data_IF_658713298365
#
_entry.id   IF_658713298365
#
_cell.length_a   1.000
_cell.length_b   1.000
_cell.length_c   1.000
_cell.angle_alpha   90.00
_cell.angle_beta   90.00
_cell.angle_gamma   90.00
#
_symmetry.space_group_name_H-M   'P 1'
#
loop_
_entity.id
_entity.type
_entity.pdbx_description
1 polymer ?
#
# COMPACT_ATOMS: atom_id res chain seq x y z
N UNK A 1 -2.21 -5.62 -14.32
CA UNK A 1 -2.85 -7.20 -14.07
C UNK A 1 -2.09 -7.65 -13.21
N UNK A 2 -1.27 -8.23 -12.63
CA UNK A 2 -0.70 -9.08 -11.87
C UNK A 2 -0.99 -8.82 -10.80
N UNK A 3 -0.90 -7.81 -10.31
CA UNK A 3 -1.15 -7.33 -9.24
C UNK A 3 -2.84 -7.45 -8.53
N UNK A 4 -3.84 -7.91 -9.59
CA UNK A 4 -4.60 -7.78 -9.23
C UNK A 4 -5.43 -9.39 -9.05
N UNK A 5 -4.91 -10.62 -8.81
CA UNK A 5 -4.44 -12.05 -8.46
C UNK A 5 -3.00 -12.32 -8.12
N UNK A 6 -1.91 -12.05 -7.76
CA UNK A 6 -1.08 -12.30 -7.46
C UNK A 6 -1.24 -13.16 -6.13
N UNK A 7 -2.10 -13.05 -5.11
CA UNK A 7 -2.46 -13.25 -3.84
C UNK A 7 -3.04 -15.32 -4.53
N UNK A 8 -3.36 -15.40 -5.33
CA UNK A 8 -4.05 -16.86 -5.97
C UNK A 8 -2.50 -17.31 -6.55
N UNK A 9 -2.00 -16.64 -7.61
CA UNK A 9 -0.59 -16.98 -7.45
C UNK A 9 0.58 -18.07 -6.43
N UNK A 10 0.40 -16.82 -4.96
CA UNK A 10 0.67 -17.59 -4.34
C UNK A 10 0.57 -18.99 -3.57
N UNK A 11 -0.78 -19.23 -3.57
CA UNK A 11 -0.71 -20.44 -2.96
C UNK A 11 -0.22 -21.53 -3.64
N UNK A 12 0.44 -21.31 -5.04
CA UNK A 12 0.78 -22.38 -5.30
C UNK A 12 1.67 -21.57 -6.23
N UNK A 13 2.78 -21.20 -5.52
CA UNK A 13 4.03 -20.43 -6.51
C UNK A 13 4.91 -21.47 -7.16
N UNK A 14 5.21 -22.58 -6.70
CA UNK A 14 5.86 -23.45 -7.64
C UNK A 14 5.13 -24.18 -8.98
N UNK A 15 3.70 -24.10 -9.00
CA UNK A 15 3.54 -24.91 -10.43
C UNK A 15 3.38 -24.02 -11.45
N UNK A 16 3.98 -24.65 -12.55
CA UNK A 16 4.80 -24.27 -13.64
C UNK A 16 3.95 -24.92 -14.99
N UNK A 17 2.32 -25.30 -14.65
CA UNK A 17 1.59 -25.79 -15.60
C UNK A 17 0.38 -25.37 -15.77
N UNK A 18 -0.11 -24.63 -14.42
CA UNK A 18 -1.62 -23.51 -14.24
C UNK A 18 -1.31 -22.72 -13.09
N UNK A 19 -1.91 -21.86 -13.81
CA UNK A 19 -1.67 -20.65 -12.58
C UNK A 19 -1.72 -20.59 -11.08
N UNK A 20 -2.71 -21.55 -11.03
CA UNK A 20 -2.82 -22.15 -9.53
C UNK A 20 -3.87 -23.38 -9.28
N UNK A 21 -3.02 -23.94 -8.08
CA UNK A 21 -3.72 -25.48 -7.88
C UNK A 21 -4.76 -25.24 -6.60
N UNK A 22 -5.92 -26.01 -7.19
CA UNK A 22 -7.42 -25.89 -6.50
C UNK A 22 -7.28 -26.09 -4.92
N UNK A 23 -6.73 -27.52 -4.96
CA UNK A 23 -6.63 -27.76 -3.38
C UNK A 23 -5.58 -26.87 -2.83
N UNK A 24 -4.83 -26.25 -3.22
CA UNK A 24 -4.00 -25.45 -2.74
C UNK A 24 -4.93 -24.17 -2.27
N UNK A 25 -5.08 -23.59 -3.54
CA UNK A 25 -6.33 -22.68 -3.25
C UNK A 25 -7.12 -22.38 -2.15
N UNK A 26 -8.16 -24.05 -2.41
CA UNK A 26 -9.12 -24.25 -1.27
C UNK A 26 -7.98 -24.33 0.34
N UNK A 27 -7.18 -24.64 0.22
CA UNK A 27 -6.75 -24.56 1.78
C UNK A 27 -6.01 -23.19 2.19
N UNK A 28 -5.51 -22.20 1.45
CA UNK A 28 -5.46 -21.24 1.62
C UNK A 28 -6.21 -19.63 1.63
N UNK A 29 -7.24 -20.03 1.21
CA UNK A 29 -8.02 -18.65 0.07
C UNK A 29 -9.49 -19.25 1.49
N UNK A 30 -9.90 -17.67 1.47
CA UNK A 30 -9.55 -16.15 1.27
C UNK A 30 -8.35 -16.07 2.48
N UNK A 31 -7.81 -14.97 1.72
CA UNK A 31 -6.61 -14.75 2.62
C UNK A 31 -7.65 -14.05 4.07
N UNK A 32 -6.73 -14.24 5.34
CA UNK A 32 -7.56 -14.03 6.28
C UNK A 32 -7.66 -12.96 6.42
N UNK A 33 -6.53 -11.94 6.49
CA UNK A 33 -6.57 -10.38 6.52
C UNK A 33 -5.49 -10.15 5.84
N UNK A 34 -5.91 -9.16 4.90
CA UNK A 34 -5.15 -7.99 4.28
C UNK A 34 -5.00 -6.39 4.38
N UNK A 35 -3.50 -6.23 5.09
CA UNK A 35 -2.91 -5.36 5.88
C UNK A 35 -2.59 -4.20 4.03
N UNK A 36 -3.03 -2.68 4.47
CA UNK A 36 -2.45 -1.64 3.13
C UNK A 36 -2.80 -0.78 3.41
N UNK A 37 -2.49 0.10 2.97
CA UNK A 37 -2.76 2.10 2.85
C UNK A 37 -4.64 1.80 2.21
N UNK A 38 -5.31 3.07 2.60
CA UNK A 38 -6.78 2.94 2.48
C UNK A 38 -6.59 3.63 0.66
N UNK A 39 -5.55 4.08 0.02
CA UNK A 39 -5.33 4.73 -1.13
C UNK A 39 -5.68 3.68 -2.22
N UNK A 40 -5.52 2.06 -1.26
CA UNK A 40 -5.88 1.22 -2.46
C UNK A 40 -7.16 0.62 -2.52
N UNK A 41 -7.90 0.69 -1.27
CA UNK A 41 -9.22 0.73 -1.75
C UNK A 41 -10.12 0.96 -3.46
N UNK A 42 -9.59 2.01 -3.70
CA UNK A 42 -10.65 2.37 -4.95
C UNK A 42 -9.88 1.54 -6.21
N UNK A 43 -8.63 1.40 -6.27
CA UNK A 43 -8.32 0.84 -7.40
C UNK A 43 -7.43 -0.64 -6.96
N UNK A 44 -7.08 -1.24 -6.45
CA UNK A 44 -6.40 -2.81 -6.22
C UNK A 44 -7.30 -3.38 -5.61
N UNK A 45 -8.23 -2.75 -4.65
CA UNK A 45 -9.15 -3.75 -3.95
C UNK A 45 -10.18 -4.05 -4.82
N UNK A 46 -10.71 -3.01 -5.77
CA UNK A 46 -11.59 -3.42 -6.27
C UNK A 46 -11.24 -4.65 -7.48
N UNK A 47 -10.01 -4.24 -8.52
CA UNK A 47 -9.85 -5.05 -9.31
C UNK A 47 -9.44 -6.24 -8.85
N UNK A 48 -9.01 -6.55 -7.62
CA UNK A 48 -9.28 -7.85 -6.75
C UNK A 48 -10.30 -8.41 -6.57
N UNK A 49 -11.34 -7.89 -6.20
CA UNK A 49 -12.64 -8.65 -6.21
C UNK A 49 -13.25 -8.66 -7.53
N UNK A 50 -12.93 -8.08 -8.61
CA UNK A 50 -13.55 -8.29 -9.77
C UNK A 50 -12.77 -9.61 -10.45
N UNK A 51 -12.09 -9.52 -10.35
CA UNK A 51 -10.66 -10.16 -10.96
C UNK A 51 -11.26 -12.32 -10.08
N UNK A 52 -11.19 -11.92 -8.87
CA UNK A 52 -12.16 -13.53 -8.24
C UNK A 52 -13.04 -13.89 -8.23
N UNK A 53 -13.75 -12.93 -8.58
CA UNK A 53 -15.16 -12.84 -9.43
C UNK A 53 -15.37 -13.51 -10.78
N UNK A 54 -14.76 -12.71 -11.48
CA UNK A 54 -14.44 -13.41 -13.20
C UNK A 54 -13.62 -14.54 -13.00
N UNK A 55 -12.99 -15.30 -12.55
CA UNK A 55 -12.06 -16.48 -12.13
C UNK A 55 -13.31 -17.45 -12.08
N UNK A 56 -14.70 -17.01 -10.99
CA UNK A 56 -14.91 -17.75 -10.24
C UNK A 56 -16.02 -18.32 -11.25
N UNK A 57 -16.40 -17.19 -12.03
CA UNK A 57 -17.16 -17.41 -13.08
C UNK A 57 -17.06 -18.54 -14.49
N UNK A 58 -15.68 -18.03 -14.80
CA UNK A 58 -15.12 -19.10 -15.36
C UNK A 58 -14.34 -20.60 -15.05
N UNK A 59 -14.19 -20.65 -13.88
CA UNK A 59 -13.63 -21.33 -13.81
C UNK A 59 -14.55 -22.35 -12.59
N UNK A 60 -15.49 -23.20 -12.58
CA UNK A 60 -16.30 -24.26 -11.57
C UNK A 60 -15.90 -25.15 -10.47
N UNK A 61 -14.33 -24.55 -10.32
CA UNK A 61 -13.48 -25.11 -9.52
C UNK A 61 -13.74 -24.30 -8.04
N UNK A 62 -13.67 -23.28 -8.27
CA UNK A 62 -13.42 -22.42 -7.07
C UNK A 62 -14.68 -21.23 -7.11
N UNK A 63 -15.19 -21.36 -5.62
CA UNK A 63 -16.80 -20.83 -5.45
C UNK A 63 -16.30 -19.90 -4.69
N UNK A 64 -15.11 -19.11 -4.64
CA UNK A 64 -14.68 -18.01 -3.61
C UNK A 64 -15.39 -16.62 -4.48
N UNK A 65 -15.99 -15.52 -4.11
CA UNK A 65 -16.20 -14.89 -4.74
C UNK A 65 -15.55 -13.23 -4.10
N UNK A 66 -14.85 -13.59 -3.07
CA UNK A 66 -14.14 -12.47 -2.20
C UNK A 66 -13.10 -12.93 -1.81
N UNK A 67 -11.43 -12.10 -2.12
CA UNK A 67 -10.54 -12.48 -2.01
C UNK A 67 -9.93 -12.51 -0.52
N UNK A 68 -10.47 -11.77 -0.24
CA UNK A 68 -10.06 -11.32 1.30
C UNK A 68 -10.92 -11.33 2.16
N UNK A 69 -11.00 -11.66 3.67
CA UNK A 69 -11.84 -12.40 4.99
C UNK A 69 -11.76 -10.76 5.72
N UNK A 70 -10.92 -10.11 6.15
CA UNK A 70 -10.96 -9.33 6.61
C UNK A 70 -10.04 -8.27 6.28
N UNK A 71 -10.25 -6.82 6.16
CA UNK A 71 -8.96 -6.04 5.21
C UNK A 71 -9.00 -5.14 6.56
N UNK A 72 -7.36 -4.88 7.29
CA UNK A 72 -6.93 -4.03 7.93
C UNK A 72 -6.48 -2.81 7.09
N UNK A 73 -6.96 -1.72 6.92
CA UNK A 73 -6.40 -0.36 6.24
C UNK A 73 -5.44 0.20 7.68
N UNK A 74 -4.34 0.76 6.79
CA UNK A 74 -3.53 1.86 7.66
C UNK A 74 -3.47 2.91 7.21
N UNK A 75 -3.83 3.92 8.15
CA UNK A 75 -3.54 5.20 7.98
C UNK A 75 -2.00 5.81 7.15
N UNK A 76 -2.60 6.85 6.40
CA UNK A 76 -1.49 7.15 5.71
C UNK A 76 -0.55 7.78 6.68
N UNK A 77 1.10 7.57 6.61
CA UNK A 77 2.44 8.16 7.07
C UNK A 77 2.47 9.69 6.71
N UNK A 78 2.38 10.01 7.79
CA UNK A 78 2.55 11.60 7.07
C UNK A 78 4.06 12.08 8.23
N UNK A 79 4.29 13.19 7.12
CA UNK A 79 5.75 14.06 8.09
C UNK A 79 5.37 15.38 7.29
N UNK A 80 6.21 16.43 8.45
CA UNK A 80 6.01 17.75 8.24
C UNK A 80 7.23 17.74 6.56
N UNK A 81 6.40 18.49 6.05
CA UNK A 81 7.62 18.79 5.04
C UNK A 81 8.38 20.71 5.26
N UNK A 82 9.47 20.57 4.53
CA UNK A 82 10.60 21.67 4.97
C UNK A 82 10.88 22.27 3.25
N UNK A 83 10.72 23.75 3.45
CA UNK A 83 11.28 24.68 2.12
C UNK A 83 11.72 25.71 2.92
N UNK A 84 12.91 26.24 2.08
CA UNK A 84 13.59 26.93 2.53
C UNK A 84 13.17 28.56 1.40
N UNK A 85 13.66 29.51 1.53
CA UNK A 85 12.90 31.23 1.69
C UNK A 85 12.77 31.29 0.05
N UNK A 86 13.58 30.79 -0.96
CA UNK A 86 13.36 30.83 -2.33
C UNK A 86 12.35 29.52 -2.24
N UNK A 87 11.35 28.66 -1.91
CA UNK A 87 10.44 27.72 -1.93
C UNK A 87 11.11 25.92 -2.62
N UNK A 88 12.21 25.85 -2.40
CA UNK A 88 12.98 24.63 -2.46
C UNK A 88 12.67 23.71 -1.32
N UNK A 89 12.42 22.42 -1.96
CA UNK A 89 12.34 21.44 -1.07
C UNK A 89 13.80 21.31 -0.22
N UNK A 90 13.87 20.59 1.52
CA UNK A 90 15.24 20.59 2.25
C UNK A 90 14.85 19.17 3.01
N UNK A 91 15.83 18.46 3.00
CA UNK A 91 15.80 17.26 3.45
C UNK A 91 15.46 17.41 5.29
N UNK A 92 14.60 16.46 5.63
CA UNK A 92 14.35 16.77 7.11
C UNK A 92 15.89 16.49 7.73
N UNK A 93 17.00 16.05 7.61
CA UNK A 93 17.88 15.86 7.80
C UNK A 93 18.45 17.08 7.95
N UNK A 94 18.31 17.91 7.30
CA UNK A 94 19.08 19.42 7.37
C UNK A 94 18.79 20.33 7.87
N UNK A 95 17.20 19.72 8.77
CA UNK A 95 16.74 20.75 9.60
C UNK A 95 16.92 20.53 11.01
N UNK A 96 16.68 21.60 11.80
CA UNK A 96 16.86 21.66 13.16
C UNK A 96 15.87 22.13 14.05
N UNK A 97 15.17 21.83 14.87
CA UNK A 97 14.49 22.60 16.40
C UNK A 97 14.91 22.75 17.43
N UNK A 98 14.68 24.50 18.06
CA UNK A 98 15.05 24.13 19.03
C UNK A 98 14.15 23.97 20.18
N UNK A 99 12.85 24.53 19.96
CA UNK A 99 12.12 24.49 20.57
C UNK A 99 10.84 23.87 20.39
N UNK A 100 10.39 23.06 18.83
CA UNK A 100 9.67 22.00 18.38
C UNK A 100 8.52 23.05 17.90
N UNK A 101 9.00 24.25 17.74
CA UNK A 101 7.86 25.09 17.06
C UNK A 101 8.21 25.58 15.54
N UNK A 102 9.65 26.27 15.89
CA UNK A 102 10.63 26.75 15.07
C UNK A 102 11.60 26.14 13.87
N UNK A 103 11.92 25.78 12.95
CA UNK A 103 13.13 25.15 12.30
C UNK A 103 13.64 25.86 11.37
N UNK A 104 15.20 25.60 11.11
CA UNK A 104 16.12 26.37 10.90
C UNK A 104 16.90 25.41 9.99
N UNK A 105 17.59 25.69 8.92
CA UNK A 105 18.31 24.87 8.46
C UNK A 105 20.24 24.50 9.18
N UNK A 106 20.53 23.64 9.17
CA UNK A 106 21.56 22.55 10.10
C UNK A 106 22.83 23.70 9.98
N UNK A 107 23.10 23.87 8.09
CA UNK A 107 24.33 25.09 7.63
C UNK A 107 24.16 26.13 8.39
N UNK A 108 23.20 26.27 8.20
CA UNK A 108 22.41 28.33 8.61
C UNK A 108 21.20 28.83 9.81
N UNK A 109 21.56 28.47 10.99
CA UNK A 109 20.98 28.31 11.99
C UNK A 109 19.95 29.72 12.21
N UNK A 110 20.62 30.81 11.27
CA UNK A 110 19.33 31.60 11.17
C UNK A 110 18.62 31.72 10.13
N UNK A 111 18.43 31.22 9.25
CA UNK A 111 17.45 30.92 8.69
C UNK A 111 16.36 30.19 8.56
N UNK A 112 15.31 30.45 8.74
CA UNK A 112 13.63 29.99 9.40
C UNK A 112 13.52 29.01 8.27
N UNK A 113 12.97 27.72 8.47
CA UNK A 113 12.49 26.83 7.52
C UNK A 113 11.11 27.19 7.68
N UNK A 114 10.16 27.07 6.61
CA UNK A 114 8.78 27.10 6.29
C UNK A 114 8.60 25.74 6.25
N UNK A 115 7.44 25.57 7.42
CA UNK A 115 6.90 24.10 7.29
C UNK A 115 5.72 24.45 6.63
N UNK A 116 5.36 23.39 6.34
CA UNK A 116 4.31 22.52 5.80
C UNK A 116 3.60 21.57 5.92
N UNK A 117 2.10 20.67 5.98
CA UNK A 117 1.81 19.70 5.79
C UNK A 117 2.53 18.76 4.86
N UNK A 118 2.33 17.28 5.60
CA UNK A 118 2.46 16.36 4.36
C UNK A 118 1.59 16.39 3.06
N UNK A 119 2.10 16.30 2.04
CA UNK A 119 1.65 16.09 1.17
C UNK A 119 1.45 14.49 0.18
#
# INVERSE_FOLDING_TARGET
>A
MDSSWYYLRFCSAQNIKEPFDKNELDYWMPVDQYIGGVEHAILHLLYSRFFMRAISLDNKDTTLEEPFEGLFTQGMVCHETYKDKDNNWIYPEDVFSKDGKNYFLNNNPTEKVIVGPSE
#
